data_IF_449435838881
#
_entry.id   IF_449435838881
#
_cell.length_a   1.000
_cell.length_b   1.000
_cell.length_c   1.000
_cell.angle_alpha   90.00
_cell.angle_beta   90.00
_cell.angle_gamma   90.00
#
_symmetry.space_group_name_H-M   'P 1'
#
loop_
_entity.id
_entity.type
_entity.pdbx_description
1 polymer ?
#
# COMPACT_ATOMS: atom_id res chain seq x y z
N UNK A 1 50.33 23.90 -10.21
CA UNK A 1 48.57 23.66 -9.85
C UNK A 1 48.29 22.95 -8.91
N UNK A 2 48.44 24.04 -8.00
CA UNK A 2 48.33 23.42 -6.48
C UNK A 2 47.19 22.40 -6.21
N UNK A 3 47.37 20.93 -6.08
CA UNK A 3 46.46 20.05 -5.73
C UNK A 3 45.43 20.01 -4.41
N UNK A 4 44.47 20.96 -4.31
CA UNK A 4 43.63 21.15 -3.39
C UNK A 4 43.06 19.43 -2.79
N UNK A 5 44.19 19.00 -1.83
CA UNK A 5 43.23 17.40 -1.89
C UNK A 5 42.52 17.46 -0.36
N UNK A 6 42.88 19.05 -0.08
CA UNK A 6 42.31 18.72 1.94
C UNK A 6 41.03 19.65 1.72
N UNK A 7 40.56 20.10 0.75
CA UNK A 7 38.73 20.28 0.81
C UNK A 7 37.81 19.63 1.25
N UNK A 8 36.70 19.45 1.63
CA UNK A 8 35.70 18.73 2.01
C UNK A 8 34.86 19.10 1.17
N UNK A 9 34.25 17.81 0.02
CA UNK A 9 33.66 17.97 -0.73
C UNK A 9 32.31 18.07 -0.24
N UNK A 10 31.22 19.30 -1.02
CA UNK A 10 30.12 18.98 -0.55
C UNK A 10 29.34 18.75 -1.34
N UNK A 11 28.65 17.68 -1.36
CA UNK A 11 26.99 16.62 -2.13
C UNK A 11 25.99 16.94 -1.97
N UNK A 12 25.24 17.59 -3.08
CA UNK A 12 23.39 17.58 -2.96
C UNK A 12 22.95 16.15 -3.84
N UNK A 13 22.37 15.91 -2.90
CA UNK A 13 21.42 14.56 -3.30
C UNK A 13 19.87 15.11 -3.77
N UNK A 14 19.11 15.13 -4.80
CA UNK A 14 18.17 14.89 -4.91
C UNK A 14 17.73 13.95 -5.38
N UNK A 15 16.07 13.42 -5.33
CA UNK A 15 15.08 12.55 -5.65
C UNK A 15 14.15 12.03 -5.22
N UNK A 16 13.52 10.71 -4.91
CA UNK A 16 12.00 10.76 -4.33
C UNK A 16 12.70 9.55 -2.86
N UNK A 17 12.22 9.73 -1.56
CA UNK A 17 12.64 8.69 -0.75
C UNK A 17 11.52 7.65 -0.83
N UNK A 18 9.89 8.04 -1.07
CA UNK A 18 9.58 6.77 -1.12
C UNK A 18 9.40 6.21 -2.58
N UNK A 19 8.86 5.10 -2.67
CA UNK A 19 8.65 3.91 -3.90
C UNK A 19 8.16 4.31 -4.60
N UNK A 20 8.73 4.69 -5.81
CA UNK A 20 7.76 4.85 -7.22
C UNK A 20 7.10 3.77 -7.84
N UNK A 21 6.03 3.25 -7.55
CA UNK A 21 5.69 1.95 -7.98
C UNK A 21 4.04 2.15 -8.85
N UNK A 22 3.74 1.25 -10.17
CA UNK A 22 2.62 1.05 -10.76
C UNK A 22 1.59 1.32 -9.57
N UNK A 23 1.21 0.42 -8.70
CA UNK A 23 0.40 -0.09 -7.79
C UNK A 23 0.24 0.71 -6.56
N UNK A 24 -0.53 1.56 -5.94
CA UNK A 24 -0.86 1.95 -4.62
C UNK A 24 -0.13 1.09 -3.43
N UNK A 25 0.34 2.22 -2.65
CA UNK A 25 1.11 1.77 -1.43
C UNK A 25 0.69 1.95 -0.19
N UNK A 26 -0.16 1.26 0.69
CA UNK A 26 -0.85 1.29 1.71
C UNK A 26 -0.10 1.78 3.22
N UNK A 27 1.20 1.64 3.19
CA UNK A 27 1.86 2.49 4.16
C UNK A 27 3.37 2.35 3.75
N UNK A 28 3.89 3.59 3.48
CA UNK A 28 5.85 3.92 3.69
C UNK A 28 6.43 4.65 4.64
N UNK A 29 7.57 3.67 4.83
CA UNK A 29 8.89 4.47 6.02
C UNK A 29 9.53 4.24 5.10
N UNK A 30 10.43 4.70 4.76
CA UNK A 30 11.40 5.10 3.85
C UNK A 30 12.57 6.08 4.54
N UNK A 31 13.52 5.19 4.79
CA UNK A 31 15.08 6.01 5.62
C UNK A 31 16.15 5.54 4.80
N UNK A 32 16.70 7.14 4.62
CA UNK A 32 17.79 7.73 3.69
C UNK A 32 19.37 7.45 4.73
N UNK A 33 19.86 6.43 4.42
CA UNK A 33 21.26 6.29 5.15
C UNK A 33 22.74 7.13 3.89
N UNK A 34 23.12 7.96 5.09
CA UNK A 34 24.48 8.25 4.04
C UNK A 34 25.69 8.14 4.86
N UNK A 35 26.37 7.28 4.08
CA UNK A 35 27.26 6.85 4.78
C UNK A 35 28.87 7.82 4.71
N UNK A 36 29.29 7.71 5.94
CA UNK A 36 30.40 8.54 5.49
C UNK A 36 30.57 10.00 5.56
N UNK A 37 29.54 10.30 5.90
CA UNK A 37 29.35 12.12 5.75
C UNK A 37 28.58 12.60 6.83
N UNK A 38 28.67 14.13 6.73
CA UNK A 38 27.77 14.81 7.78
C UNK A 38 26.81 15.54 7.23
N UNK A 39 25.66 15.29 7.60
CA UNK A 39 24.31 15.75 7.02
C UNK A 39 24.34 17.15 7.45
N UNK A 40 24.23 18.15 6.41
CA UNK A 40 24.26 19.84 6.69
C UNK A 40 22.97 19.90 6.99
N UNK A 41 22.09 19.61 5.62
CA UNK A 41 20.66 19.97 5.47
C UNK A 41 20.13 18.78 4.61
N UNK A 42 18.59 19.21 5.32
CA UNK A 42 17.99 17.89 5.00
C UNK A 42 16.08 17.74 4.50
N UNK A 43 15.21 17.72 3.83
CA UNK A 43 13.90 17.72 3.37
C UNK A 43 13.81 16.03 4.50
N UNK A 44 12.48 16.14 5.44
CA UNK A 44 12.31 14.87 6.35
C UNK A 44 11.98 14.94 7.44
N UNK A 45 11.40 13.79 8.14
CA UNK A 45 10.59 14.31 9.35
C UNK A 45 11.88 14.17 10.40
N UNK A 46 12.95 13.21 10.35
CA UNK A 46 13.13 12.65 11.60
C UNK A 46 14.52 12.66 11.16
N UNK A 47 15.74 12.98 11.60
CA UNK A 47 17.01 12.85 11.54
C UNK A 47 17.46 12.04 12.78
N UNK A 48 18.26 11.23 12.91
CA UNK A 48 19.15 10.15 13.80
C UNK A 48 20.52 9.78 13.33
N UNK A 49 21.32 10.80 14.16
CA UNK A 49 22.95 10.45 13.39
C UNK A 49 22.71 10.67 11.88
N UNK A 50 23.07 9.64 10.67
CA UNK A 50 23.34 9.61 9.14
C UNK A 50 21.88 8.83 8.81
N UNK A 51 21.01 8.53 9.57
CA UNK A 51 19.73 8.38 9.25
C UNK A 51 18.58 9.36 8.81
N UNK A 52 17.98 9.00 7.57
CA UNK A 52 16.65 10.55 7.69
C UNK A 52 15.92 9.54 7.32
N UNK A 53 14.18 9.72 8.65
CA UNK A 53 13.09 8.98 7.88
C UNK A 53 12.30 10.28 6.89
N UNK A 54 11.55 9.69 6.39
CA UNK A 54 10.64 9.80 5.25
C UNK A 54 9.33 9.04 5.60
N UNK A 55 8.40 9.14 6.35
CA UNK A 55 7.30 8.40 6.67
C UNK A 55 7.29 8.55 8.25
N UNK A 56 5.85 7.80 9.14
CA UNK A 56 5.02 7.20 7.90
C UNK A 56 4.04 7.87 7.24
N UNK A 57 3.55 7.61 5.81
CA UNK A 57 3.16 8.23 5.29
C UNK A 57 2.02 7.05 4.64
N UNK A 58 0.73 7.51 5.03
CA UNK A 58 -0.50 6.22 4.75
C UNK A 58 -1.41 6.58 2.96
N UNK A 59 -1.37 5.37 2.62
CA UNK A 59 -2.38 5.83 1.44
C UNK A 59 -1.75 6.25 -0.15
N UNK A 60 -0.49 5.97 -0.63
CA UNK A 60 0.21 6.92 -1.41
C UNK A 60 -0.38 5.78 -2.56
N UNK A 61 -0.63 7.45 -3.88
CA UNK A 61 -1.29 6.86 -4.95
C UNK A 61 -0.20 5.90 -5.77
N UNK A 62 -0.46 5.36 -7.14
CA UNK A 62 0.42 5.35 -8.20
C UNK A 62 0.68 6.23 -8.64
N UNK A 63 2.29 6.15 -8.78
CA UNK A 63 3.73 6.93 -9.26
C UNK A 63 3.56 8.28 -8.98
N UNK A 64 3.22 8.36 -7.27
CA UNK A 64 3.37 9.57 -6.45
C UNK A 64 5.05 9.47 -6.54
N UNK A 65 5.69 10.80 -7.03
CA UNK A 65 6.96 11.42 -6.32
C UNK A 65 7.19 12.32 -5.23
N UNK A 66 7.51 12.24 -4.51
CA UNK A 66 7.90 13.22 -3.19
C UNK A 66 9.35 14.10 -3.94
N UNK A 67 9.36 15.24 -4.34
CA UNK A 67 11.21 15.60 -4.19
C UNK A 67 11.83 15.99 -3.06
N UNK A 68 12.94 15.35 -2.79
CA UNK A 68 13.75 15.58 -1.77
C UNK A 68 15.27 16.00 -1.92
N UNK A 69 15.21 16.93 -0.95
CA UNK A 69 17.10 17.65 -1.35
C UNK A 69 17.75 16.99 0.17
N UNK A 70 19.05 17.01 -0.36
CA UNK A 70 20.03 16.27 0.84
C UNK A 70 21.26 16.89 0.56
N UNK A 71 21.82 17.82 1.35
CA UNK A 71 23.44 18.15 1.36
C UNK A 71 24.03 17.98 2.66
N UNK A 72 25.24 17.39 1.99
CA UNK A 72 26.26 16.62 3.00
C UNK A 72 27.35 16.66 2.35
N UNK A 73 28.35 16.74 3.26
CA UNK A 73 30.03 16.93 3.29
C UNK A 73 30.35 15.29 3.50
N UNK A 74 30.93 15.11 2.26
CA UNK A 74 31.95 14.05 2.49
C UNK A 74 32.95 13.57 3.37
N UNK A 75 33.06 12.77 4.37
CA UNK A 75 34.12 12.95 5.50
C UNK A 75 35.16 12.17 4.92
N UNK A 76 36.46 12.60 5.06
CA UNK A 76 37.65 11.30 4.81
C UNK A 76 37.71 9.97 5.07
N UNK A 77 37.56 9.36 4.17
CA UNK A 77 37.44 7.55 4.30
C UNK A 77 38.55 7.42 5.74
N UNK A 78 38.04 7.33 7.28
CA UNK A 78 38.93 6.19 7.90
C UNK A 78 38.71 4.87 7.51
N UNK A 79 39.55 4.58 7.01
CA UNK A 79 40.07 3.06 7.01
C UNK A 79 39.29 2.13 7.72
N UNK A 80 38.58 1.43 7.82
CA UNK A 80 37.56 0.44 8.60
C UNK A 80 36.62 -0.68 7.49
N UNK A 81 37.20 -1.78 7.33
CA UNK A 81 36.69 -2.78 6.76
C UNK A 81 35.11 -2.32 6.85
N UNK A 82 34.39 -2.41 5.43
CA UNK A 82 33.48 -2.22 5.30
C UNK A 82 32.64 -3.89 5.10
N UNK A 83 32.02 -4.11 6.44
CA UNK A 83 31.19 -5.35 5.94
C UNK A 83 29.98 -4.77 5.15
N UNK A 84 29.78 -5.26 4.41
CA UNK A 84 28.37 -5.17 2.81
C UNK A 84 27.02 -5.09 4.02
N UNK A 85 26.87 -4.40 4.39
CA UNK A 85 25.68 -3.94 5.28
C UNK A 85 24.13 -4.18 4.28
N UNK A 86 23.86 -5.37 4.31
CA UNK A 86 22.84 -5.87 3.65
C UNK A 86 21.66 -5.06 4.18
N UNK A 87 20.72 -4.07 3.03
CA UNK A 87 19.69 -3.04 3.17
C UNK A 87 18.60 -4.35 3.39
N UNK A 88 18.45 -3.25 4.70
CA UNK A 88 17.39 -4.41 5.33
C UNK A 88 16.03 -3.46 5.17
N UNK A 89 15.37 -3.95 3.93
CA UNK A 89 13.99 -3.35 3.35
C UNK A 89 12.85 -4.41 4.24
N UNK A 90 12.09 -4.27 5.07
CA UNK A 90 10.57 -4.76 6.29
C UNK A 90 9.76 -4.58 4.98
N UNK A 91 10.26 -4.90 3.81
CA UNK A 91 8.63 -4.83 2.73
C UNK A 91 7.69 -5.64 2.98
N UNK A 92 6.63 -5.92 3.73
CA UNK A 92 5.55 -6.70 3.78
C UNK A 92 4.67 -6.11 2.50
N UNK A 93 4.98 -6.74 1.26
CA UNK A 93 4.44 -6.80 0.55
C UNK A 93 2.96 -7.67 0.53
N UNK A 94 2.17 -7.66 0.97
CA UNK A 94 1.03 -8.85 1.27
C UNK A 94 0.40 -8.32 -0.29
N UNK A 95 0.60 -10.20 -0.25
CA UNK A 95 -0.18 -10.53 -2.07
C UNK A 95 -1.68 -10.27 -1.56
N UNK A 96 -2.70 -9.64 -2.33
CA UNK A 96 -3.77 -9.20 -2.37
C UNK A 96 -4.20 -10.55 -2.83
N UNK A 97 -4.48 -11.67 -1.99
CA UNK A 97 -5.46 -12.88 -2.15
C UNK A 97 -6.59 -12.22 -2.11
N UNK A 98 -7.20 -12.51 -3.34
CA UNK A 98 -8.19 -11.67 -3.64
C UNK A 98 -9.47 -12.18 -3.00
N UNK A 99 -9.83 -11.64 -1.58
CA UNK A 99 -11.13 -11.72 -1.02
C UNK A 99 -12.05 -12.98 -1.17
N UNK A 100 -12.39 -13.27 -2.30
CA UNK A 100 -13.35 -14.54 -2.92
C UNK A 100 -12.89 -15.89 -1.95
N UNK A 101 -11.22 -15.94 -1.66
CA UNK A 101 -10.90 -17.34 -1.24
C UNK A 101 -11.61 -17.76 0.21
N UNK A 102 -12.08 -16.81 1.14
CA UNK A 102 -11.97 -16.99 2.50
C UNK A 102 -14.14 -17.15 2.55
N UNK A 103 -14.73 -16.50 1.88
CA UNK A 103 -15.86 -16.41 1.80
C UNK A 103 -16.91 -16.75 1.33
N UNK A 104 -16.47 -17.85 0.17
CA UNK A 104 -17.53 -18.09 -0.92
C UNK A 104 -18.55 -19.00 -0.48
N UNK A 105 -18.22 -20.15 0.45
CA UNK A 105 -19.26 -20.32 1.65
C UNK A 105 -20.72 -19.88 2.34
N UNK A 106 -20.13 -18.76 2.73
CA UNK A 106 -20.67 -17.56 3.40
C UNK A 106 -22.18 -17.06 2.20
N UNK A 107 -21.13 -16.75 1.03
CA UNK A 107 -22.07 -16.03 0.20
C UNK A 107 -23.28 -16.88 -0.61
N UNK A 108 -22.70 -17.73 -0.95
CA UNK A 108 -23.61 -19.59 -1.02
C UNK A 108 -24.56 -19.54 -0.32
N UNK A 109 -24.34 -19.35 1.17
CA UNK A 109 -25.70 -19.79 2.16
C UNK A 109 -26.36 -18.16 1.99
N UNK A 110 -25.79 -17.68 2.02
CA UNK A 110 -26.40 -16.30 1.92
C UNK A 110 -27.51 -15.92 0.86
N UNK A 111 -26.96 -16.46 -0.53
CA UNK A 111 -27.71 -16.30 -1.87
C UNK A 111 -28.99 -17.21 -1.59
N UNK A 112 -28.68 -18.80 -0.92
CA UNK A 112 -29.66 -19.63 -0.72
C UNK A 112 -31.14 -19.13 0.14
N UNK A 113 -31.10 -18.68 1.35
CA UNK A 113 -31.55 -17.69 1.79
C UNK A 113 -32.02 -16.69 0.81
N UNK A 114 -32.09 -16.11 0.46
CA UNK A 114 -32.59 -15.21 -0.33
C UNK A 114 -33.05 -15.66 -1.12
N UNK A 115 -33.06 -16.58 -2.15
CA UNK A 115 -33.98 -17.47 -2.98
C UNK A 115 -34.98 -18.16 -1.98
N UNK A 116 -35.20 -18.84 -0.81
CA UNK A 116 -35.77 -19.62 -0.19
C UNK A 116 -37.10 -18.90 0.24
N UNK A 117 -36.57 -17.39 0.66
CA UNK A 117 -37.33 -15.81 0.95
C UNK A 117 -38.62 -15.30 -0.04
N UNK A 118 -37.68 -15.40 -1.09
CA UNK A 118 -38.34 -15.23 -2.55
C UNK A 118 -39.12 -16.02 -3.15
N UNK A 119 -39.03 -17.62 -2.45
CA UNK A 119 -40.03 -18.37 -3.37
C UNK A 119 -41.56 -18.35 -2.21
N UNK A 120 -41.09 -18.46 -0.83
CA UNK A 120 -41.65 -18.60 0.11
C UNK A 120 -42.93 -16.99 -0.18
N UNK A 121 -42.44 -15.91 -0.21
CA UNK A 121 -42.75 -14.77 -0.73
C UNK A 121 -43.82 -14.81 -1.72
N UNK A 122 -43.35 -15.24 -2.70
CA UNK A 122 -44.20 -15.86 -4.10
C UNK A 122 -45.33 -16.57 -4.16
N UNK A 123 -44.70 -17.81 -3.24
CA UNK A 123 -46.30 -18.72 -3.01
C UNK A 123 -47.14 -18.22 -2.46
N UNK A 124 -46.74 -17.58 -1.15
CA UNK A 124 -47.99 -16.50 -0.79
C UNK A 124 -49.07 -15.74 -1.54
N UNK A 125 -48.46 -15.05 -2.41
CA UNK A 125 -49.04 -13.78 -3.68
C UNK A 125 -50.00 -14.76 -4.00
N UNK A 126 -49.01 -15.77 -4.78
CA UNK A 126 -50.08 -16.74 -5.69
C UNK A 126 -51.05 -17.16 -4.95
N UNK A 127 -50.89 -17.66 -3.99
CA UNK A 127 -52.22 -18.30 -2.96
C UNK A 127 -53.36 -17.36 -2.30
N UNK A 128 -52.99 -16.17 -2.56
CA UNK A 128 -53.84 -14.85 -2.74
C UNK A 128 -54.37 -14.67 -3.88
N UNK A 129 -53.48 -14.95 -4.77
CA UNK A 129 -54.15 -14.18 -6.63
C UNK A 129 -55.39 -15.75 -7.17
N UNK A 130 -54.77 -16.85 -6.20
CA UNK A 130 -55.75 -17.85 -7.25
C UNK A 130 -57.34 -17.75 -6.33
N UNK A 131 -57.87 -16.89 -7.54
CA UNK A 131 -59.05 -17.11 -7.46
C UNK A 131 -59.86 -18.50 -7.70
N UNK A 132 -60.73 -19.34 -6.51
CA UNK A 132 -61.43 -20.18 -6.86
C UNK A 132 -61.91 -20.88 -8.24
N UNK A 133 -61.41 -22.03 -9.05
CA UNK A 133 -62.16 -22.35 -10.20
C UNK A 133 -63.49 -22.61 -10.39
N UNK A 134 -64.57 -21.96 -10.60
CA UNK A 134 -65.79 -22.17 -10.49
C UNK A 134 -65.93 -23.16 -11.93
N UNK A 135 -66.10 -24.10 -11.80
CA UNK A 135 -66.95 -24.76 -13.24
C UNK A 135 -68.02 -24.07 -13.71
N UNK A 136 -68.16 -24.06 -15.05
CA UNK A 136 -69.52 -23.58 -15.75
C UNK A 136 -70.81 -24.33 -15.48
N UNK A 137 -71.24 -23.98 -15.33
CA UNK A 137 -72.70 -24.74 -15.04
C UNK A 137 -73.23 -24.96 -16.22
N UNK A 138 -73.39 -26.35 -16.36
CA UNK A 138 -74.08 -26.68 -17.87
C UNK A 138 -75.40 -26.44 -17.80
N UNK A 139 -76.05 -25.99 -18.52
CA UNK A 139 -77.67 -25.77 -18.98
C UNK A 139 -77.78 -26.55 -19.63
N UNK A 140 -78.82 -27.51 -19.53
CA UNK A 140 -79.93 -28.29 -20.06
C UNK A 140 -80.90 -27.52 -20.36
#
# INVERSE_FOLDING_TARGET
>A
MQNNRNQSQIVLWEGSPNYVSVYPIENDNSIVTIENAKILSYTGTKLNGNKIQYGPTESIAPFTSNNVSIQYEILPYKSQPTSVNKILTNIKAYKIETFLEGNILLIIILMAILVFICYLFFTRLLKKLRKPYVPAKKVV
#
